data_IF_500522903440
#
_entry.id   IF_500522903440
#
_cell.length_a   1.000
_cell.length_b   1.000
_cell.length_c   1.000
_cell.angle_alpha   90.00
_cell.angle_beta   90.00
_cell.angle_gamma   90.00
#
_symmetry.space_group_name_H-M   'P 1'
#
loop_
_entity.id
_entity.type
_entity.pdbx_description
1 polymer ?
#
# COMPACT_ATOMS: atom_id res chain seq x y z
N UNK A 1 20.55 -7.03 -1.03
CA UNK A 1 19.61 -7.86 -1.88
C UNK A 1 20.27 -9.57 -1.62
N UNK A 2 18.98 -10.49 -0.78
CA UNK A 2 19.17 -11.34 0.24
C UNK A 2 17.44 -11.81 -0.31
N UNK A 3 17.78 -13.17 -1.13
CA UNK A 3 16.45 -13.78 -1.77
C UNK A 3 15.41 -14.33 -1.02
N UNK A 4 14.47 -14.12 -1.83
CA UNK A 4 12.66 -14.72 -1.32
C UNK A 4 13.07 -15.97 -1.80
N UNK A 5 12.18 -16.88 -0.52
CA UNK A 5 11.84 -18.12 -0.38
C UNK A 5 10.12 -18.20 -0.41
N UNK A 6 9.58 -18.27 -1.44
CA UNK A 6 8.31 -18.18 -1.10
C UNK A 6 7.38 -19.52 -1.07
N UNK A 7 7.03 -20.57 -0.43
CA UNK A 7 6.26 -21.36 -0.26
C UNK A 7 4.85 -20.83 0.26
N UNK A 8 3.87 -21.59 -0.77
CA UNK A 8 2.65 -21.33 -1.20
C UNK A 8 1.91 -22.89 -0.98
N UNK A 9 0.85 -23.08 0.16
CA UNK A 9 -0.05 -24.12 0.58
C UNK A 9 -1.16 -23.56 -0.43
N UNK A 10 -1.55 -24.75 -1.14
CA UNK A 10 -3.27 -24.76 -2.27
C UNK A 10 -3.80 -25.92 -1.49
N UNK A 11 -5.32 -25.83 -1.48
CA UNK A 11 -6.37 -26.93 -0.80
C UNK A 11 -6.88 -27.12 -1.86
N UNK A 12 -7.29 -28.31 -2.50
CA UNK A 12 -8.50 -29.32 -3.13
C UNK A 12 -8.83 -29.01 -4.66
N UNK A 13 -8.49 -30.36 -5.38
CA UNK A 13 -8.81 -30.76 -6.32
C UNK A 13 -10.28 -31.25 -6.09
N UNK A 14 -11.12 -31.09 -7.01
CA UNK A 14 -12.96 -32.03 -7.04
C UNK A 14 -12.83 -31.63 -8.81
N UNK A 15 -12.64 -33.27 -9.38
CA UNK A 15 -12.57 -33.31 -11.05
C UNK A 15 -14.10 -33.32 -11.05
N UNK A 16 -14.88 -32.75 -12.30
CA UNK A 16 -16.25 -32.99 -12.79
C UNK A 16 -15.85 -33.65 -14.13
N UNK A 17 -15.84 -35.23 -14.45
CA UNK A 17 -16.06 -35.78 -15.90
C UNK A 17 -17.16 -35.19 -16.74
N UNK A 18 -16.66 -35.27 -17.97
CA UNK A 18 -17.86 -34.98 -19.03
C UNK A 18 -18.98 -36.12 -19.04
N UNK A 19 -19.94 -35.86 -19.21
CA UNK A 19 -21.67 -36.27 -19.97
C UNK A 19 -21.79 -36.30 -21.32
N UNK A 20 -21.19 -37.25 -22.06
CA UNK A 20 -21.64 -37.46 -23.49
C UNK A 20 -22.84 -38.27 -23.23
N UNK A 21 -24.31 -37.34 -24.09
CA UNK A 21 -25.35 -37.94 -24.59
C UNK A 21 -25.51 -37.00 -26.03
N UNK A 22 -25.62 -38.01 -27.00
CA UNK A 22 -26.01 -37.55 -28.60
C UNK A 22 -27.22 -37.63 -28.76
N UNK A 23 -27.62 -36.92 -29.95
CA UNK A 23 -29.06 -36.94 -30.88
C UNK A 23 -30.27 -36.15 -30.38
N UNK A 24 -29.85 -35.26 -31.78
CA UNK A 24 -30.86 -35.28 -32.86
C UNK A 24 -30.90 -34.05 -33.44
N UNK A 25 -31.06 -33.81 -34.78
CA UNK A 25 -31.00 -32.45 -35.55
C UNK A 25 -32.49 -32.11 -36.18
N UNK A 26 -33.02 -31.37 -35.88
CA UNK A 26 -33.87 -30.60 -36.80
C UNK A 26 -33.30 -29.73 -37.79
N UNK A 27 -33.50 -30.07 -39.34
CA UNK A 27 -33.53 -28.68 -39.81
C UNK A 27 -34.47 -27.67 -39.82
N UNK A 28 -33.42 -26.20 -39.84
CA UNK A 28 -34.19 -25.51 -40.50
C UNK A 28 -33.10 -24.53 -41.01
N UNK A 29 -33.06 -23.75 -41.79
CA UNK A 29 -32.23 -22.43 -42.22
C UNK A 29 -33.60 -21.55 -42.03
N UNK A 30 -33.69 -20.02 -41.98
CA UNK A 30 -32.21 -19.23 -41.68
C UNK A 30 -32.75 -17.92 -41.13
N UNK A 31 -31.59 -17.46 -41.01
CA UNK A 31 -31.26 -15.79 -40.64
C UNK A 31 -29.87 -15.13 -40.41
N UNK A 32 -29.10 -14.67 -41.13
CA UNK A 32 -28.27 -13.94 -41.20
C UNK A 32 -28.12 -13.31 -39.29
N UNK A 33 -27.29 -14.02 -38.88
CA UNK A 33 -26.79 -13.12 -37.55
C UNK A 33 -26.37 -11.88 -37.49
N UNK A 34 -27.35 -10.90 -38.57
CA UNK A 34 -26.13 -9.47 -37.68
C UNK A 34 -25.73 -9.61 -36.16
N UNK A 35 -24.51 -9.94 -36.26
CA UNK A 35 -23.97 -9.88 -35.19
C UNK A 35 -23.64 -8.25 -34.43
N UNK A 36 -25.03 -8.26 -33.52
CA UNK A 36 -24.88 -7.15 -32.78
C UNK A 36 -23.75 -6.92 -31.97
N UNK A 37 -22.82 -6.83 -32.58
CA UNK A 37 -21.62 -6.42 -31.35
C UNK A 37 -22.23 -5.38 -30.19
N UNK A 38 -22.97 -6.55 -29.21
CA UNK A 38 -23.07 -5.39 -28.02
C UNK A 38 -21.33 -4.89 -27.82
N UNK A 39 -21.69 -3.41 -27.81
CA UNK A 39 -19.79 -2.71 -27.79
C UNK A 39 -20.59 -2.78 -26.27
N UNK A 40 -19.60 -3.51 -25.56
CA UNK A 40 -19.85 -3.67 -23.61
C UNK A 40 -18.59 -2.89 -23.57
N UNK A 41 -19.33 -1.72 -22.66
CA UNK A 41 -19.03 -0.40 -22.54
C UNK A 41 -17.31 -0.83 -21.34
N UNK A 42 -16.25 -0.79 -22.23
CA UNK A 42 -15.15 -0.55 -21.94
C UNK A 42 -14.64 0.44 -21.04
N UNK A 43 -14.20 -0.09 -19.31
CA UNK A 43 -13.84 0.68 -19.11
C UNK A 43 -12.36 1.19 -18.98
N UNK A 44 -11.91 2.31 -19.04
CA UNK A 44 -10.65 2.84 -19.37
C UNK A 44 -9.81 3.05 -17.55
N UNK A 45 -8.10 2.72 -17.97
CA UNK A 45 -7.86 2.77 -16.37
C UNK A 45 -6.39 3.88 -16.56
N UNK A 46 -6.36 5.01 -16.63
CA UNK A 46 -5.14 5.27 -16.64
C UNK A 46 -3.75 5.29 -15.64
N UNK A 47 -2.69 4.55 -16.03
CA UNK A 47 -1.77 4.91 -15.06
C UNK A 47 -0.45 5.22 -15.26
N UNK A 48 -0.17 6.07 -14.09
CA UNK A 48 1.59 6.61 -13.79
C UNK A 48 2.07 6.20 -12.85
N UNK A 49 2.44 5.31 -13.12
CA UNK A 49 3.45 4.50 -11.93
C UNK A 49 5.08 4.65 -12.19
N UNK A 50 5.93 4.82 -11.23
CA UNK A 50 7.41 4.42 -11.15
C UNK A 50 7.97 3.47 -11.82
N UNK A 51 8.87 3.65 -12.75
CA UNK A 51 9.19 2.47 -14.06
C UNK A 51 9.66 1.27 -13.51
N UNK A 52 10.42 1.08 -12.13
CA UNK A 52 10.20 -0.23 -11.24
C UNK A 52 8.52 -0.50 -11.03
N UNK A 53 7.77 -0.05 -11.23
CA UNK A 53 6.70 -0.85 -10.39
C UNK A 53 5.61 -0.89 -12.03
N UNK A 54 5.93 -0.07 -12.98
CA UNK A 54 5.00 -0.67 -13.84
C UNK A 54 5.67 -1.69 -14.35
N UNK A 55 7.12 -2.24 -14.68
CA UNK A 55 8.06 -3.36 -14.50
C UNK A 55 7.39 -4.67 -14.08
N UNK A 56 7.15 -4.38 -12.31
CA UNK A 56 6.26 -5.51 -11.40
C UNK A 56 5.05 -6.01 -11.76
N UNK A 57 4.34 -4.52 -12.02
CA UNK A 57 2.83 -4.58 -11.79
C UNK A 57 2.43 -4.81 -13.03
N UNK A 58 2.49 -4.23 -14.05
CA UNK A 58 1.66 -4.04 -15.21
C UNK A 58 2.50 -4.93 -16.43
N UNK A 59 2.50 -6.50 -15.42
CA UNK A 59 2.93 -7.69 -16.43
C UNK A 59 1.47 -7.88 -17.99
N UNK A 60 2.14 -8.74 -18.87
CA UNK A 60 0.87 -8.87 -19.59
C UNK A 60 -0.26 -9.72 -19.16
N UNK A 61 0.36 -10.64 -18.51
CA UNK A 61 -0.36 -11.05 -17.43
C UNK A 61 -1.65 -10.67 -16.91
N UNK A 62 -1.25 -9.47 -16.11
CA UNK A 62 -2.56 -8.61 -16.07
C UNK A 62 -3.22 -7.86 -16.79
N UNK A 63 -3.09 -7.16 -17.98
CA UNK A 63 -2.67 -6.80 -19.35
C UNK A 63 -3.93 -7.22 -19.69
N UNK A 64 -4.00 -8.88 -20.03
CA UNK A 64 -4.44 -9.45 -21.33
C UNK A 64 -5.64 -9.96 -20.21
N UNK A 65 -5.61 -10.40 -18.83
CA UNK A 65 -6.94 -10.15 -17.91
C UNK A 65 -7.68 -9.22 -18.08
N UNK A 66 -7.23 -8.06 -17.85
CA UNK A 66 -8.04 -7.12 -17.57
C UNK A 66 -7.99 -6.58 -18.97
N UNK A 67 -8.29 -6.93 -20.33
CA UNK A 67 -8.44 -6.56 -21.45
C UNK A 67 -9.67 -7.80 -21.76
N UNK A 68 -9.36 -8.88 -20.81
CA UNK A 68 -10.73 -10.34 -21.39
C UNK A 68 -11.91 -9.97 -20.45
N UNK A 69 -11.96 -8.68 -19.33
CA UNK A 69 -12.54 -8.62 -18.80
C UNK A 69 -13.38 -6.91 -19.29
N UNK A 70 -12.86 -6.59 -20.29
CA UNK A 70 -13.53 -5.07 -20.77
C UNK A 70 -12.76 -4.00 -20.02
N UNK A 71 -11.51 -4.10 -19.66
CA UNK A 71 -10.76 -2.89 -19.28
C UNK A 71 -9.78 -2.71 -19.69
N UNK A 72 -9.09 -1.34 -19.76
CA UNK A 72 -8.04 -0.91 -20.98
C UNK A 72 -7.33 -0.42 -19.57
N UNK A 73 -5.87 -1.23 -20.04
CA UNK A 73 -4.80 -0.25 -19.10
C UNK A 73 -3.77 0.38 -20.01
N UNK A 74 -4.09 1.53 -19.98
CA UNK A 74 -3.62 2.56 -20.53
C UNK A 74 -2.74 3.62 -19.80
N UNK A 75 -1.12 3.46 -20.59
CA UNK A 75 -0.29 4.40 -19.61
C UNK A 75 -0.36 5.73 -20.18
N UNK A 76 -0.24 6.70 -18.90
CA UNK A 76 0.02 7.85 -18.99
C UNK A 76 1.34 8.86 -19.39
N UNK A 77 1.40 9.04 -20.37
CA UNK A 77 2.95 10.17 -20.62
C UNK A 77 2.70 11.61 -19.90
N UNK A 78 3.75 11.15 -18.67
CA UNK A 78 4.12 12.18 -17.97
C UNK A 78 4.84 13.90 -18.45
N UNK A 79 4.89 13.35 -19.70
CA UNK A 79 5.51 14.35 -20.42
C UNK A 79 4.31 15.61 -21.03
N UNK A 80 3.06 14.89 -20.98
CA UNK A 80 2.09 15.71 -21.86
C UNK A 80 0.87 16.16 -20.53
N UNK A 81 0.26 17.34 -20.65
CA UNK A 81 -1.09 17.21 -19.58
C UNK A 81 -1.64 16.09 -19.55
N UNK A 82 -2.15 15.92 -18.69
CA UNK A 82 -3.01 14.63 -18.12
C UNK A 82 -4.27 14.52 -18.67
N UNK A 83 -5.01 16.23 -18.94
CA UNK A 83 -6.27 16.47 -19.49
C UNK A 83 -6.59 16.10 -20.55
N UNK A 84 -5.61 16.09 -21.76
CA UNK A 84 -5.32 15.48 -22.99
C UNK A 84 -5.16 14.04 -23.20
N UNK A 85 -5.22 13.31 -22.39
CA UNK A 85 -5.04 12.27 -22.69
C UNK A 85 -5.99 10.91 -22.10
N UNK A 86 -7.10 11.78 -21.95
CA UNK A 86 -8.52 10.55 -21.02
C UNK A 86 -9.45 10.83 -22.09
N UNK A 87 -10.83 10.02 -22.29
CA UNK A 87 -11.62 10.43 -20.36
C UNK A 87 -10.87 9.28 -19.83
N UNK A 88 -11.07 8.59 -18.50
CA UNK A 88 -10.17 7.89 -18.01
C UNK A 88 -11.48 7.83 -16.83
N UNK A 89 -12.00 6.57 -16.86
CA UNK A 89 -12.46 5.98 -15.72
C UNK A 89 -12.17 6.14 -14.88
N UNK A 90 -11.01 5.44 -14.55
CA UNK A 90 -9.70 5.46 -13.32
C UNK A 90 -8.89 6.15 -13.64
N UNK A 91 -7.82 6.88 -12.35
CA UNK A 91 -6.59 6.54 -12.58
C UNK A 91 -5.69 6.41 -11.25
N UNK A 92 -5.07 5.44 -11.61
CA UNK A 92 -4.06 4.64 -11.10
C UNK A 92 -2.68 5.35 -10.99
N UNK A 93 -2.43 5.79 -9.87
CA UNK A 93 -0.96 6.70 -9.65
C UNK A 93 0.10 6.08 -8.54
N UNK A 94 1.07 6.52 -8.55
CA UNK A 94 2.41 6.44 -7.74
C UNK A 94 3.24 6.99 -7.80
N UNK A 95 3.18 8.84 -8.32
CA UNK A 95 3.70 9.39 -8.56
C UNK A 95 3.12 10.54 -7.72
N UNK A 96 4.36 11.00 -7.34
CA UNK A 96 4.61 12.64 -6.13
C UNK A 96 4.72 14.29 -6.69
N UNK A 97 4.45 15.25 -5.91
CA UNK A 97 5.25 16.63 -5.70
C UNK A 97 4.13 17.03 -6.60
N UNK A 98 4.60 18.22 -6.32
CA UNK A 98 3.41 19.55 -6.23
C UNK A 98 2.44 19.56 -8.38
N UNK A 99 3.40 19.35 -9.18
CA UNK A 99 3.18 19.33 -10.60
C UNK A 99 1.84 18.35 -10.93
N UNK A 100 2.40 17.18 -10.44
CA UNK A 100 1.65 16.13 -10.53
C UNK A 100 0.45 16.30 -9.71
N UNK A 101 0.09 16.59 -8.61
CA UNK A 101 -0.72 16.75 -8.40
C UNK A 101 -1.97 17.73 -8.40
N UNK A 102 -1.44 19.03 -9.11
CA UNK A 102 -1.72 19.79 -9.89
C UNK A 102 -2.37 18.99 -11.13
N UNK A 103 -1.86 18.67 -11.85
CA UNK A 103 -2.36 17.29 -12.79
C UNK A 103 -3.72 16.79 -12.58
N UNK A 104 -3.52 16.28 -11.66
CA UNK A 104 -4.58 15.51 -11.14
C UNK A 104 -6.31 16.31 -10.89
N UNK A 105 -6.01 17.65 -9.98
CA UNK A 105 -6.63 18.30 -10.00
C UNK A 105 -7.41 18.85 -10.99
N UNK A 106 -6.21 19.75 -12.18
CA UNK A 106 -7.22 19.98 -13.40
C UNK A 106 -8.20 18.65 -14.07
N UNK A 107 -7.50 17.60 -14.06
CA UNK A 107 -8.10 16.32 -14.73
C UNK A 107 -9.32 16.20 -13.85
N UNK A 108 -9.68 16.18 -12.69
CA UNK A 108 -10.94 16.10 -11.79
C UNK A 108 -11.43 16.98 -12.44
N UNK A 109 -11.46 18.10 -12.05
CA UNK A 109 -11.88 19.40 -12.90
C UNK A 109 -13.08 19.06 -13.75
N UNK A 110 -12.63 18.60 -15.20
CA UNK A 110 -12.62 18.25 -16.53
C UNK A 110 -13.62 17.17 -16.61
N UNK A 111 -13.31 16.31 -15.60
CA UNK A 111 -13.59 14.89 -15.65
C UNK A 111 -13.70 14.19 -14.16
N UNK A 112 -15.39 15.19 -13.79
CA UNK A 112 -15.65 14.64 -12.26
C UNK A 112 -16.32 13.44 -12.00
N UNK A 113 -16.67 12.46 -13.32
CA UNK A 113 -16.49 11.56 -13.25
C UNK A 113 -15.86 10.43 -12.57
N UNK A 114 -14.55 10.50 -13.19
CA UNK A 114 -12.86 9.78 -12.73
C UNK A 114 -13.07 9.60 -11.42
N UNK A 115 -12.15 8.46 -11.17
CA UNK A 115 -11.92 8.28 -9.69
C UNK A 115 -10.07 8.44 -9.48
N UNK A 116 -10.14 9.01 -8.67
CA UNK A 116 -8.41 8.87 -8.60
C UNK A 116 -8.24 8.24 -7.33
N UNK A 117 -6.83 6.76 -7.53
CA UNK A 117 -6.68 6.11 -6.40
C UNK A 117 -5.21 6.49 -6.15
N UNK A 118 -4.47 7.06 -5.12
CA UNK A 118 -5.15 7.42 -3.71
C UNK A 118 -5.18 9.39 -3.92
N UNK A 119 -6.00 9.46 -3.10
CA UNK A 119 -6.15 11.24 -3.61
C UNK A 119 -5.13 11.56 -2.82
N UNK A 120 -4.44 12.48 -3.66
CA UNK A 120 -2.91 13.04 -3.02
C UNK A 120 -2.89 13.52 -1.78
N UNK A 121 -3.46 13.96 -0.94
CA UNK A 121 -4.18 14.22 0.39
C UNK A 121 -4.18 13.11 1.29
N UNK A 122 -4.47 12.17 1.01
CA UNK A 122 -4.55 10.88 1.76
C UNK A 122 -3.24 10.31 1.73
N UNK A 123 -2.57 10.47 0.49
CA UNK A 123 -1.31 10.16 0.34
C UNK A 123 -0.24 11.00 1.45
N UNK A 124 -0.55 12.30 1.03
CA UNK A 124 0.38 13.19 1.80
C UNK A 124 0.41 12.63 3.55
N UNK A 125 -0.57 12.28 4.50
CA UNK A 125 -0.84 12.00 5.43
C UNK A 125 0.38 10.68 5.71
N UNK A 126 0.38 9.51 4.66
CA UNK A 126 0.98 8.55 4.88
C UNK A 126 2.69 9.18 4.56
N UNK A 127 3.11 10.30 4.52
CA UNK A 127 4.43 10.59 4.04
C UNK A 127 4.76 11.11 4.94
N UNK A 128 4.10 11.44 6.39
CA UNK A 128 4.73 11.87 7.69
C UNK A 128 4.02 10.99 8.66
N UNK A 129 5.53 9.76 9.27
CA UNK A 129 5.44 9.04 10.50
C UNK A 129 4.05 9.64 11.50
N UNK A 130 4.35 10.53 12.13
CA UNK A 130 3.61 10.77 12.57
C UNK A 130 1.75 10.75 12.87
N UNK A 131 1.51 11.29 11.17
CA UNK A 131 0.51 11.46 11.09
C UNK A 131 -0.22 10.44 10.47
N UNK A 132 0.54 9.53 10.56
CA UNK A 132 0.40 7.87 9.95
C UNK A 132 -0.27 7.48 11.16
N UNK A 133 0.66 7.43 12.37
CA UNK A 133 0.06 6.71 13.69
C UNK A 133 -0.73 7.47 14.39
N UNK A 134 -1.20 8.54 14.35
CA UNK A 134 -2.11 8.97 14.76
C UNK A 134 -3.68 8.51 14.29
N UNK A 135 -3.92 8.29 12.50
CA UNK A 135 -5.08 7.52 12.26
C UNK A 135 -5.32 6.52 13.18
N UNK A 136 -3.77 5.31 13.12
CA UNK A 136 -3.77 4.11 13.99
C UNK A 136 -4.39 4.59 15.84
N UNK A 137 -3.81 5.42 16.38
CA UNK A 137 -4.19 5.93 17.84
C UNK A 137 -5.84 5.97 17.69
N UNK A 138 -6.39 6.54 16.54
CA UNK A 138 -8.21 6.89 16.59
C UNK A 138 -8.57 5.80 16.36
N UNK A 139 -8.12 4.88 15.91
CA UNK A 139 -8.55 3.50 15.05
C UNK A 139 -8.68 2.48 16.74
N UNK A 140 -7.48 2.69 17.52
CA UNK A 140 -7.37 2.02 18.66
C UNK A 140 -8.55 2.37 19.67
N UNK A 141 -8.78 3.85 19.93
CA UNK A 141 -9.75 4.38 20.75
C UNK A 141 -11.18 3.67 20.31
N UNK A 142 -11.61 3.86 19.32
CA UNK A 142 -12.63 3.63 18.46
C UNK A 142 -12.98 1.85 19.06
N UNK A 143 -12.07 1.23 18.80
CA UNK A 143 -11.94 -0.41 18.63
C UNK A 143 -11.92 -0.77 20.42
N UNK A 144 -11.60 -0.10 20.89
CA UNK A 144 -11.87 -0.24 22.57
C UNK A 144 -12.82 0.41 23.45
N UNK A 145 -13.49 1.16 22.47
CA UNK A 145 -15.07 1.54 22.81
C UNK A 145 -15.93 0.52 22.42
N UNK A 146 -15.59 -0.42 21.42
CA UNK A 146 -16.52 -1.17 21.07
C UNK A 146 -15.80 -2.92 21.54
N UNK A 147 -15.40 -2.82 22.38
CA UNK A 147 -15.03 -4.71 22.66
C UNK A 147 -15.92 -4.90 24.27
N UNK A 148 -16.25 -5.80 24.06
CA UNK A 148 -16.84 -6.91 25.14
C UNK A 148 -15.99 -7.84 25.84
N UNK A 149 -15.01 -8.33 25.33
CA UNK A 149 -14.05 -9.41 25.64
C UNK A 149 -12.97 -9.38 25.07
N UNK A 150 -11.81 -10.32 25.77
CA UNK A 150 -10.60 -10.34 25.24
C UNK A 150 -10.41 -10.78 23.75
N UNK A 151 -10.28 -10.41 22.63
CA UNK A 151 -10.06 -10.99 21.25
C UNK A 151 -8.74 -9.83 21.00
N UNK A 152 -7.99 -10.02 20.80
CA UNK A 152 -6.93 -9.22 20.01
C UNK A 152 -6.26 -7.72 20.39
N UNK A 153 -5.64 -7.33 21.28
CA UNK A 153 -5.01 -5.76 21.62
C UNK A 153 -4.98 -5.11 19.54
N UNK A 154 -5.11 -4.13 19.82
CA UNK A 154 -4.46 -3.36 18.48
C UNK A 154 -4.06 -2.07 19.11
N UNK A 155 -2.59 -2.15 18.59
CA UNK A 155 -2.31 -0.26 19.20
C UNK A 155 -0.42 -0.64 18.69
N UNK A 156 0.03 0.91 18.47
CA UNK A 156 1.55 0.93 18.31
C UNK A 156 2.21 1.04 19.56
N UNK A 157 3.56 0.11 19.04
CA UNK A 157 4.91 0.04 20.28
C UNK A 157 4.88 1.29 20.76
N UNK A 158 5.11 1.88 22.01
CA UNK A 158 5.34 2.78 22.48
C UNK A 158 6.39 3.73 21.68
N UNK A 159 6.61 5.10 21.40
CA UNK A 159 7.58 6.01 20.54
C UNK A 159 7.35 7.33 20.94
N UNK A 160 8.68 8.24 20.58
CA UNK A 160 8.51 9.10 20.91
C UNK A 160 9.38 10.10 19.50
N UNK A 161 9.24 11.33 19.19
CA UNK A 161 10.02 11.64 18.15
C UNK A 161 10.99 12.61 18.87
N UNK A 162 12.34 12.48 18.03
CA UNK A 162 13.05 13.61 18.62
C UNK A 162 13.72 14.59 17.49
N UNK A 163 13.41 15.39 17.78
CA UNK A 163 13.88 17.03 17.04
C UNK A 163 15.13 17.33 17.04
N UNK A 164 15.61 17.47 18.18
CA UNK A 164 16.92 17.48 18.28
C UNK A 164 17.69 16.82 19.18
N UNK A 165 18.76 16.22 19.09
CA UNK A 165 19.14 15.28 20.35
C UNK A 165 19.92 16.07 21.66
N UNK A 166 20.52 17.59 21.29
CA UNK A 166 21.00 18.10 22.07
C UNK A 166 20.10 18.94 23.15
N UNK A 167 19.07 19.04 22.91
CA UNK A 167 17.69 19.79 23.87
C UNK A 167 17.24 18.92 24.55
N UNK A 168 17.29 17.50 25.32
CA UNK A 168 17.11 16.93 26.34
C UNK A 168 18.11 16.43 27.60
N UNK A 169 19.37 17.50 26.93
CA UNK A 169 20.07 17.52 28.60
C UNK A 169 19.54 18.82 29.09
N UNK A 170 18.16 18.32 29.77
CA UNK A 170 18.00 19.38 31.41
C UNK A 170 17.01 18.59 32.28
N UNK A 171 17.66 17.15 32.60
CA UNK A 171 17.63 17.16 33.85
C UNK A 171 18.07 16.34 34.60
N UNK A 172 19.42 16.72 35.01
CA UNK A 172 21.03 15.96 35.38
C UNK A 172 20.95 14.58 36.18
N UNK A 173 20.14 14.05 36.19
CA UNK A 173 19.77 12.74 36.93
C UNK A 173 18.99 11.41 36.20
N UNK A 174 18.11 11.65 34.94
CA UNK A 174 17.26 10.68 33.93
C UNK A 174 18.43 10.46 33.28
N UNK A 175 18.64 9.21 32.71
CA UNK A 175 19.14 8.60 31.84
C UNK A 175 18.31 9.07 30.16
N UNK A 176 19.13 8.96 29.31
CA UNK A 176 18.08 9.53 27.58
C UNK A 176 16.86 8.55 27.85
N UNK A 177 17.18 7.46 27.77
CA UNK A 177 15.71 6.40 27.76
C UNK A 177 14.87 6.80 28.91
N UNK A 178 15.41 7.02 29.93
CA UNK A 178 14.13 7.04 30.97
C UNK A 178 13.45 8.29 31.24
N UNK A 179 14.44 9.71 30.69
CA UNK A 179 13.68 10.89 29.74
C UNK A 179 12.49 10.69 28.80
N UNK A 180 12.59 10.38 28.16
CA UNK A 180 12.23 9.64 27.39
C UNK A 180 10.76 8.14 27.56
N UNK A 181 10.73 7.90 28.56
CA UNK A 181 10.20 6.86 29.30
C UNK A 181 9.96 5.53 28.31
N UNK A 182 11.01 5.10 27.74
CA UNK A 182 10.92 4.02 26.64
C UNK A 182 12.34 2.83 27.69
N UNK A 183 11.55 1.38 26.81
CA UNK A 183 12.46 0.55 27.35
C UNK A 183 13.08 0.14 26.50
N UNK A 184 14.38 -0.21 26.59
CA UNK A 184 15.10 -1.08 25.81
C UNK A 184 14.89 -2.42 25.02
N UNK A 185 15.52 -2.83 24.42
CA UNK A 185 15.88 -2.29 23.22
C UNK A 185 15.16 -1.01 22.17
N UNK A 186 15.31 -0.14 21.54
CA UNK A 186 14.45 0.55 20.68
C UNK A 186 14.70 0.27 19.33
N UNK A 187 13.89 0.76 18.22
CA UNK A 187 14.38 0.47 17.22
C UNK A 187 14.06 2.12 16.45
N UNK A 188 15.14 2.91 16.04
CA UNK A 188 15.45 4.16 15.39
C UNK A 188 14.94 4.70 13.93
N UNK A 189 14.33 5.25 13.68
CA UNK A 189 13.46 5.22 12.59
C UNK A 189 13.73 7.11 11.72
N UNK A 190 14.13 7.45 11.17
CA UNK A 190 14.71 8.51 10.46
C UNK A 190 12.92 8.94 10.03
N UNK A 191 12.39 10.19 10.57
CA UNK A 191 11.07 10.99 10.71
C UNK A 191 10.19 10.38 9.38
N UNK A 192 11.19 10.85 8.20
CA UNK A 192 10.53 10.93 6.49
C UNK A 192 10.35 9.55 6.68
N UNK A 193 9.17 9.37 5.86
CA UNK A 193 8.55 8.48 5.32
C UNK A 193 8.69 7.95 3.69
N UNK A 194 9.42 8.54 3.12
CA UNK A 194 9.60 9.03 1.25
C UNK A 194 9.72 7.75 0.30
N UNK A 195 10.04 6.36 1.09
CA UNK A 195 10.49 5.54 0.10
C UNK A 195 11.52 5.35 -0.24
N UNK A 196 12.47 6.77 -0.22
CA UNK A 196 13.95 6.62 -0.55
C UNK A 196 15.01 5.82 -0.31
N UNK A 197 15.87 5.46 -0.25
CA UNK A 197 16.96 4.57 0.28
C UNK A 197 17.60 5.33 1.39
N UNK A 198 17.01 6.39 1.73
CA UNK A 198 17.63 7.07 2.99
C UNK A 198 16.26 6.68 3.83
N UNK A 199 15.50 7.08 3.89
CA UNK A 199 14.50 6.48 5.20
C UNK A 199 14.20 5.18 5.39
N UNK A 200 14.94 3.95 4.38
CA UNK A 200 15.20 2.51 5.15
C UNK A 200 16.58 2.42 6.27
N UNK A 201 17.17 3.37 6.50
CA UNK A 201 18.08 2.95 7.71
C UNK A 201 17.30 3.32 8.90
N UNK A 202 17.46 2.05 9.54
CA UNK A 202 16.89 1.95 11.02
C UNK A 202 18.15 1.32 11.92
N UNK A 203 18.09 1.80 13.07
CA UNK A 203 19.03 1.45 14.03
C UNK A 203 18.31 0.80 15.22
N UNK A 204 18.96 -0.28 16.02
CA UNK A 204 18.24 -0.91 17.12
C UNK A 204 19.44 -0.64 17.93
N UNK A 205 18.96 0.13 19.10
CA UNK A 205 19.60 0.93 19.98
C UNK A 205 19.73 -0.47 21.52
N UNK A 206 20.74 -0.34 22.21
CA UNK A 206 20.19 -1.53 23.46
C UNK A 206 20.57 -0.27 24.46
N UNK A 207 20.88 0.81 24.62
CA UNK A 207 21.70 1.41 25.77
C UNK A 207 21.34 3.04 25.40
N UNK A 208 21.69 3.80 26.24
CA UNK A 208 21.62 4.95 26.41
C UNK A 208 22.77 5.67 24.97
N UNK A 209 23.83 5.06 25.28
CA UNK A 209 24.69 5.64 24.53
C UNK A 209 24.65 5.35 22.77
N UNK A 210 24.42 4.31 22.95
CA UNK A 210 23.43 4.33 21.33
C UNK A 210 22.87 5.40 21.05
N UNK A 211 22.34 6.50 21.40
CA UNK A 211 21.44 7.82 20.98
C UNK A 211 22.32 8.60 20.53
N UNK A 212 23.57 8.43 21.07
CA UNK A 212 24.79 9.90 20.48
C UNK A 212 25.21 9.15 18.57
N UNK A 213 24.39 8.54 18.65
CA UNK A 213 24.76 8.11 16.76
C UNK A 213 23.31 8.87 16.32
N UNK A 214 21.98 8.80 17.03
CA UNK A 214 21.13 9.27 16.10
C UNK A 214 20.94 10.31 15.22
N UNK A 215 20.61 10.73 13.99
CA UNK A 215 20.27 12.01 13.34
C UNK A 215 18.72 12.61 13.26
N UNK A 216 18.38 13.50 13.52
CA UNK A 216 17.21 14.26 13.67
C UNK A 216 16.56 14.49 12.79
N UNK A 217 15.51 14.54 12.29
CA UNK A 217 14.21 13.75 12.76
C UNK A 217 14.23 12.32 12.94
N UNK A 218 14.14 12.16 13.75
CA UNK A 218 13.88 10.65 14.05
C UNK A 218 12.62 10.30 15.15
N UNK A 219 11.63 9.13 14.75
CA UNK A 219 11.15 8.27 16.07
C UNK A 219 12.48 7.25 16.46
N UNK A 220 11.53 7.41 17.50
CA UNK A 220 12.67 6.10 18.49
C UNK A 220 11.16 5.37 18.87
N UNK A 221 11.28 4.32 18.85
CA UNK A 221 9.68 3.07 19.00
C UNK A 221 10.59 1.93 20.43
N UNK A 222 10.02 1.65 21.14
CA UNK A 222 9.92 0.34 21.58
C UNK A 222 10.22 -0.68 20.74
N UNK A 223 11.50 -1.87 21.14
CA UNK A 223 11.09 -2.58 20.13
C UNK A 223 10.37 -4.31 20.88
N UNK A 224 9.73 -4.39 19.75
CA UNK A 224 8.66 -5.87 20.06
C UNK A 224 9.36 -7.06 19.43
N UNK A 225 9.71 -8.02 20.20
CA UNK A 225 10.19 -9.00 19.91
C UNK A 225 8.94 -9.83 19.11
N UNK A 226 9.20 -10.00 17.82
CA UNK A 226 7.93 -10.72 17.43
C UNK A 226 8.45 -11.94 16.36
N UNK A 227 9.26 -12.67 17.32
CA UNK A 227 10.35 -13.94 16.46
C UNK A 227 10.42 -13.54 15.32
N UNK A 228 10.97 -12.99 14.74
CA UNK A 228 11.53 -13.01 13.26
C UNK A 228 10.15 -12.79 12.29
N UNK A 229 8.91 -12.49 12.79
CA UNK A 229 7.94 -12.73 11.34
C UNK A 229 7.25 -11.40 11.23
N UNK A 230 7.05 -11.26 10.29
CA UNK A 230 6.01 -9.62 10.47
C UNK A 230 4.60 -10.03 8.82
N UNK A 231 3.80 -9.77 9.57
CA UNK A 231 2.90 -9.76 8.75
C UNK A 231 2.34 -8.57 7.62
N UNK A 232 2.50 -8.67 6.33
CA UNK A 232 1.90 -7.38 5.62
C UNK A 232 0.63 -7.39 5.22
N UNK A 233 -0.18 -6.72 5.36
CA UNK A 233 -1.47 -6.52 4.83
C UNK A 233 -1.60 -5.49 3.46
N UNK A 234 -2.02 -6.25 2.48
CA UNK A 234 -1.81 -5.75 0.95
C UNK A 234 -3.38 -5.21 1.00
N UNK A 235 -4.06 -3.98 1.26
CA UNK A 235 -5.25 -3.76 0.47
C UNK A 235 -5.69 -3.12 -0.67
N UNK A 236 -6.83 -3.71 -1.23
CA UNK A 236 -7.23 -3.23 -2.86
C UNK A 236 -8.49 -3.02 -2.28
N UNK A 237 -9.11 -1.85 -2.30
CA UNK A 237 -10.19 -1.73 -2.24
C UNK A 237 -10.95 -1.90 -0.61
N UNK A 238 -12.13 -3.06 -1.00
CA UNK A 238 -12.87 -3.66 0.17
C UNK A 238 -12.14 -5.50 0.51
N UNK A 239 -10.70 -6.08 -0.37
CA UNK A 239 -9.92 -6.83 -0.70
C UNK A 239 -8.53 -6.97 0.58
N UNK A 240 -8.23 -7.81 1.13
CA UNK A 240 -7.45 -7.69 1.98
C UNK A 240 -6.42 -9.22 1.69
N UNK A 241 -5.35 -9.30 1.63
CA UNK A 241 -4.40 -10.24 0.97
C UNK A 241 -3.21 -10.17 2.70
N UNK A 242 -3.38 -11.12 3.37
CA UNK A 242 -2.06 -11.41 4.32
C UNK A 242 -0.93 -12.35 4.07
N UNK A 243 0.16 -10.98 3.95
CA UNK A 243 1.34 -12.04 3.59
C UNK A 243 2.29 -12.05 4.57
N UNK A 244 2.60 -13.23 4.88
CA UNK A 244 3.84 -13.43 6.19
C UNK A 244 5.20 -13.61 5.71
N UNK A 245 5.64 -12.59 6.39
CA UNK A 245 7.45 -12.61 5.69
C UNK A 245 8.31 -12.44 7.00
N UNK A 246 8.87 -13.61 6.68
CA UNK A 246 10.61 -13.81 7.94
C UNK A 246 10.96 -12.56 7.68
N UNK A 247 11.51 -11.66 8.88
CA UNK A 247 12.43 -10.49 8.98
C UNK A 247 13.64 -11.18 9.70
N UNK A 248 14.63 -11.18 9.37
CA UNK A 248 16.11 -11.43 10.36
C UNK A 248 16.33 -9.71 10.71
N UNK A 249 16.25 -9.15 11.78
CA UNK A 249 17.12 -8.06 11.89
C UNK A 249 18.53 -7.65 12.54
#
# INVERSE_FOLDING_TARGET
MIGLITGTMSSDNIPLGPLMIGLSSPTTKPKTLETIEMTTKRFSIGYALLLKKQKSFIQDSLVNLAKSRGIDLVKIDTEKPLVDQGPFDFVLHKLYGEEWRKQLQDYLILNPNAIVVDFPEAIERLHNRILMLDVVSEIEKLDNDLRDDETASLGIPKQVVVYVPEKLSINETASFGEGLNLKFPVIAKLLVADGSAKSHKMLLVFSNEGFEKLKSPTVVQEFVNHGGVIFKVYVVFRISLLVMNFFVL
#
